data_IF_040290397444
#
_entry.id   IF_040290397444
#
_cell.length_a   1.000
_cell.length_b   1.000
_cell.length_c   1.000
_cell.angle_alpha   90.00
_cell.angle_beta   90.00
_cell.angle_gamma   90.00
#
_symmetry.space_group_name_H-M   'P 1'
#
loop_
_entity.id
_entity.type
_entity.pdbx_description
1 polymer ?
#
# COMPACT_ATOMS: atom_id res chain seq x y z
N UNK A 1 8.04 -14.85 -0.63
CA UNK A 1 7.91 -14.04 -1.78
C UNK A 1 8.42 -12.80 -1.02
N UNK A 2 9.58 -11.39 -1.95
CA UNK A 2 9.94 -10.91 -1.22
C UNK A 2 9.42 -9.52 -1.76
N UNK A 3 9.88 -8.40 -0.95
CA UNK A 3 9.60 -7.04 -1.16
C UNK A 3 10.17 -6.26 -2.43
N UNK A 4 10.13 -5.61 -2.77
CA UNK A 4 11.09 -4.52 -3.33
C UNK A 4 11.31 -3.38 -2.96
N UNK A 5 12.03 -2.44 -3.45
CA UNK A 5 12.45 -1.08 -2.74
C UNK A 5 11.83 -0.42 -2.88
N UNK A 6 10.62 0.34 -1.99
CA UNK A 6 9.65 1.37 -1.93
C UNK A 6 10.43 2.36 -0.43
N UNK A 7 10.97 3.35 -1.15
CA UNK A 7 11.29 4.72 -0.41
C UNK A 7 10.26 5.39 0.55
N UNK A 8 10.47 5.91 1.88
CA UNK A 8 9.53 6.66 2.42
C UNK A 8 9.44 7.61 2.32
N UNK A 9 8.02 8.31 1.95
CA UNK A 9 7.49 9.25 1.27
C UNK A 9 8.72 10.59 1.40
N UNK A 10 8.27 11.57 0.85
CA UNK A 10 8.42 13.03 1.13
C UNK A 10 8.26 13.15 2.52
N UNK A 11 8.58 14.28 3.30
CA UNK A 11 8.58 15.34 3.80
C UNK A 11 7.38 15.85 3.70
N UNK A 12 5.95 16.43 3.74
CA UNK A 12 4.84 17.22 3.44
C UNK A 12 5.65 19.26 3.48
N UNK A 13 5.35 19.36 2.46
CA UNK A 13 5.78 20.90 1.99
C UNK A 13 4.75 21.89 3.70
N UNK A 14 3.82 21.56 3.94
CA UNK A 14 3.16 22.73 4.69
C UNK A 14 3.70 22.14 5.93
N UNK A 15 4.44 23.28 6.97
CA UNK A 15 4.76 22.91 8.12
C UNK A 15 3.79 22.28 9.34
N UNK A 16 2.63 22.32 9.22
CA UNK A 16 1.69 22.39 9.78
C UNK A 16 1.26 20.96 10.05
N UNK A 17 1.39 20.31 8.96
CA UNK A 17 0.57 19.11 8.11
C UNK A 17 2.13 18.15 8.65
N UNK A 18 3.30 18.66 8.52
CA UNK A 18 4.70 17.91 8.39
C UNK A 18 4.38 17.66 9.99
N UNK A 19 4.44 18.48 11.11
CA UNK A 19 4.55 18.60 12.65
C UNK A 19 3.24 17.46 12.98
N UNK A 20 2.31 17.38 12.33
CA UNK A 20 1.04 16.39 12.75
C UNK A 20 1.51 15.07 11.82
N UNK A 21 2.28 14.99 11.27
CA UNK A 21 2.12 13.52 10.22
C UNK A 21 3.81 12.78 10.45
N UNK A 22 4.61 13.83 11.63
CA UNK A 22 5.72 13.46 11.87
C UNK A 22 6.27 11.79 12.40
N UNK A 23 5.10 11.16 13.13
CA UNK A 23 5.50 10.02 13.66
C UNK A 23 4.18 8.81 12.80
N UNK A 24 4.19 9.43 11.38
CA UNK A 24 3.28 8.80 10.89
C UNK A 24 3.46 8.21 9.30
N UNK A 25 4.57 8.66 9.33
CA UNK A 25 5.77 8.14 7.98
C UNK A 25 5.55 6.80 8.13
N UNK A 26 5.71 6.07 7.28
CA UNK A 26 5.74 4.22 7.28
C UNK A 26 7.16 4.65 6.80
N UNK A 27 8.08 3.67 7.30
CA UNK A 27 9.44 3.23 6.97
C UNK A 27 9.41 2.96 5.45
N UNK A 28 11.12 2.97 5.23
CA UNK A 28 11.61 2.45 3.62
C UNK A 28 11.26 0.74 3.84
N UNK A 29 10.79 0.46 2.69
CA UNK A 29 10.96 -1.09 2.81
C UNK A 29 11.76 -1.42 1.63
N UNK A 30 13.13 -2.42 1.92
CA UNK A 30 14.34 -2.00 1.44
C UNK A 30 14.07 -3.94 0.72
N UNK A 31 14.61 -3.85 -0.62
CA UNK A 31 14.66 -4.75 -1.63
C UNK A 31 15.00 -6.25 -1.08
N UNK A 32 14.61 -7.16 -1.35
CA UNK A 32 14.77 -8.34 -0.63
C UNK A 32 14.28 -8.96 1.28
N UNK A 33 13.80 -7.34 1.74
CA UNK A 33 13.15 -7.86 3.06
C UNK A 33 12.25 -8.68 2.79
N UNK A 34 11.49 -9.78 3.27
CA UNK A 34 10.43 -10.43 3.61
C UNK A 34 9.37 -9.61 3.51
N UNK A 35 8.02 -9.98 2.90
CA UNK A 35 6.65 -9.35 3.01
C UNK A 35 6.34 -9.66 4.44
N UNK A 36 5.98 -7.97 4.60
CA UNK A 36 6.01 -7.76 5.85
C UNK A 36 4.53 -6.57 6.44
N UNK A 37 3.56 -7.70 6.95
CA UNK A 37 2.16 -6.85 7.36
C UNK A 37 2.14 -5.44 8.13
N UNK A 38 3.09 -5.29 8.89
CA UNK A 38 3.15 -4.38 9.81
C UNK A 38 3.39 -2.70 8.90
N UNK A 39 4.49 -3.51 7.70
CA UNK A 39 4.97 -2.33 6.57
C UNK A 39 3.98 -1.80 5.76
N UNK A 40 2.88 -3.11 5.66
CA UNK A 40 1.75 -2.37 4.37
C UNK A 40 0.40 -1.65 5.51
N UNK A 41 0.28 -2.20 7.22
CA UNK A 41 -0.41 -1.36 7.98
C UNK A 41 -0.28 0.03 8.39
N UNK A 42 1.20 0.03 7.87
CA UNK A 42 2.06 1.85 8.47
C UNK A 42 1.72 2.17 7.33
N UNK A 43 1.99 1.54 5.75
CA UNK A 43 1.69 1.93 4.53
C UNK A 43 0.39 2.96 4.36
N UNK A 44 -0.86 1.58 4.69
CA UNK A 44 -2.22 2.44 4.51
C UNK A 44 -2.33 3.69 5.58
N UNK A 45 -2.14 3.09 6.97
CA UNK A 45 -2.22 4.19 7.88
C UNK A 45 -1.53 6.12 7.76
N UNK A 46 -0.19 5.87 6.61
CA UNK A 46 0.40 6.87 6.44
C UNK A 46 -0.62 7.84 5.27
N UNK A 47 -1.14 6.74 4.37
CA UNK A 47 -1.92 7.39 2.94
C UNK A 47 -3.37 7.46 3.51
N UNK A 48 -4.27 7.08 4.68
CA UNK A 48 -5.81 7.63 5.09
C UNK A 48 -4.96 9.33 6.13
N UNK A 49 -3.76 9.20 6.65
CA UNK A 49 -3.69 10.57 7.30
C UNK A 49 -3.30 11.43 6.70
N UNK A 50 -2.76 11.12 5.51
CA UNK A 50 -2.30 12.06 4.46
C UNK A 50 -3.47 12.61 3.39
N UNK A 51 -4.40 12.00 3.45
CA UNK A 51 -5.75 12.56 2.68
C UNK A 51 -6.31 13.37 4.07
N UNK A 52 -6.20 12.76 5.58
CA UNK A 52 -6.79 13.81 6.64
C UNK A 52 -6.53 14.71 6.05
N UNK A 53 -5.21 14.95 6.24
CA UNK A 53 -4.63 16.30 6.07
C UNK A 53 -4.65 17.07 4.84
N UNK A 54 -4.88 16.49 3.38
CA UNK A 54 -5.28 17.35 2.90
C UNK A 54 -7.11 17.52 2.73
N UNK A 55 -7.62 17.07 2.86
CA UNK A 55 -8.92 18.05 3.49
C UNK A 55 -8.77 18.71 4.19
N UNK A 56 -8.26 19.29 4.81
CA UNK A 56 -7.77 20.22 5.79
C UNK A 56 -6.74 21.45 5.08
N UNK A 57 -6.68 21.33 3.42
CA UNK A 57 -5.61 22.31 2.79
C UNK A 57 -4.79 21.97 2.97
N UNK A 58 -3.83 21.43 4.10
CA UNK A 58 -2.57 21.24 4.50
C UNK A 58 -1.36 20.37 2.84
N UNK A 59 -2.71 19.29 2.62
CA UNK A 59 -1.30 18.68 1.87
C UNK A 59 -1.97 18.81 0.21
N UNK A 60 -1.13 18.76 -0.78
CA UNK A 60 -1.51 18.92 -1.83
C UNK A 60 -1.62 17.18 -2.50
N UNK A 61 -2.49 17.66 -3.87
CA UNK A 61 -3.67 16.45 -4.56
C UNK A 61 -1.99 15.43 -4.72
N UNK A 62 -0.93 16.23 -5.09
CA UNK A 62 0.32 15.08 -5.81
C UNK A 62 1.00 14.17 -4.72
N UNK A 63 1.31 15.29 -3.15
CA UNK A 63 1.16 14.56 -1.86
C UNK A 63 0.59 13.02 -1.24
N UNK A 64 -0.63 13.46 -1.93
CA UNK A 64 -1.73 12.21 -1.36
C UNK A 64 -1.30 11.21 -2.38
N UNK A 65 -1.53 11.63 -3.86
CA UNK A 65 -1.58 10.40 -4.99
C UNK A 65 -0.16 9.69 -4.43
N UNK A 66 1.06 10.40 -4.02
CA UNK A 66 2.28 9.81 -3.75
C UNK A 66 2.29 8.55 -2.90
N UNK A 67 1.02 8.73 -2.19
CA UNK A 67 0.81 7.99 -0.75
C UNK A 67 0.08 6.85 -1.07
N UNK A 68 -0.73 6.89 -2.39
CA UNK A 68 -2.04 5.80 -2.54
C UNK A 68 -0.74 5.07 -3.51
N UNK A 69 -0.33 5.59 -4.53
CA UNK A 69 0.48 4.49 -5.16
C UNK A 69 1.92 3.83 -4.29
N UNK A 70 2.06 4.64 -3.59
CA UNK A 70 3.24 3.53 -2.71
C UNK A 70 2.83 2.71 -1.29
N UNK A 71 0.79 2.64 -1.11
CA UNK A 71 0.50 1.84 -0.72
C UNK A 71 0.01 0.69 -1.40
N UNK A 72 -0.18 0.99 -3.07
CA UNK A 72 -1.34 0.19 -3.79
C UNK A 72 0.39 -0.97 -4.33
N UNK A 73 1.19 0.13 -4.38
CA UNK A 73 2.45 -1.42 -4.74
C UNK A 73 2.81 -2.05 -3.78
N UNK A 74 2.86 -1.80 -2.55
CA UNK A 74 3.45 -2.42 -1.36
C UNK A 74 2.03 -3.66 -1.19
N UNK A 75 0.83 -3.20 -1.32
CA UNK A 75 -0.48 -3.96 -1.28
C UNK A 75 -0.37 -5.18 -2.22
N UNK A 76 -0.01 -4.69 -3.64
CA UNK A 76 0.13 -5.96 -4.78
C UNK A 76 0.64 -6.76 -4.37
N UNK A 77 1.80 -6.39 -3.81
CA UNK A 77 3.10 -7.43 -3.33
C UNK A 77 2.48 -8.36 -2.44
N UNK A 78 2.20 -7.85 -1.39
CA UNK A 78 1.14 -8.69 0.05
C UNK A 78 0.02 -9.47 -0.70
N UNK A 79 -0.26 -9.36 -1.70
CA UNK A 79 -2.01 -10.06 -2.26
C UNK A 79 -1.18 -11.25 -3.33
N UNK A 80 -0.05 -10.58 -4.22
CA UNK A 80 0.23 -11.66 -4.74
C UNK A 80 1.36 -12.79 -3.98
N UNK A 81 1.27 -12.33 -2.73
CA UNK A 81 2.12 -13.37 -1.30
C UNK A 81 1.00 -14.53 -1.07
N UNK A 82 0.50 -13.56 -0.47
CA UNK A 82 -1.32 -14.07 0.06
C UNK A 82 -2.03 -15.01 -1.25
N UNK A 83 -2.28 -14.52 -1.70
CA UNK A 83 -2.78 -15.19 -2.88
C UNK A 83 -2.62 -15.41 -4.21
N UNK A 84 -1.66 -16.39 -4.07
CA UNK A 84 -1.16 -16.90 -5.05
C UNK A 84 -2.07 -17.05 -6.01
N UNK A 85 -1.94 -17.14 -7.71
CA UNK A 85 -2.75 -17.08 -8.99
C UNK A 85 -3.35 -18.94 -9.05
N UNK A 86 -3.42 -19.89 -8.52
CA UNK A 86 -3.99 -20.88 -7.86
C UNK A 86 -5.13 -20.90 -7.48
N UNK A 87 -5.47 -19.47 -6.81
CA UNK A 87 -6.95 -19.42 -6.07
C UNK A 87 -8.01 -18.97 -7.50
N UNK A 88 -7.32 -18.01 -8.08
CA UNK A 88 -7.99 -17.96 -9.40
C UNK A 88 -8.90 -18.98 -10.10
N UNK A 89 -8.26 -20.34 -10.32
CA UNK A 89 -8.30 -21.68 -10.97
C UNK A 89 -9.56 -22.08 -10.28
N UNK A 90 -9.92 -22.01 -8.38
CA UNK A 90 -11.39 -22.68 -8.10
C UNK A 90 -12.18 -21.71 -8.44
N UNK A 91 -12.33 -20.75 -8.84
CA UNK A 91 -13.38 -19.97 -9.04
C UNK A 91 -13.59 -19.62 -10.51
N UNK A 92 -13.71 -20.96 -11.47
CA UNK A 92 -13.80 -20.97 -12.89
C UNK A 92 -15.29 -21.98 -12.56
N UNK A 93 -16.49 -21.53 -12.97
CA UNK A 93 -17.90 -22.10 -12.70
C UNK A 93 -17.84 -22.51 -14.58
N UNK A 94 -17.51 -23.71 -14.72
CA UNK A 94 -17.28 -24.18 -15.74
C UNK A 94 -16.97 -25.71 -16.26
N UNK A 95 -17.23 -26.46 -14.97
CA UNK A 95 -17.18 -27.82 -15.05
C UNK A 95 -18.25 -28.49 -15.39
N UNK A 96 -18.95 -28.22 -16.68
CA UNK A 96 -20.25 -29.05 -17.38
C UNK A 96 -19.62 -30.55 -16.88
N UNK A 97 -20.17 -31.27 -16.36
CA UNK A 97 -20.35 -32.65 -15.87
C UNK A 97 -21.45 -33.32 -17.16
N UNK A 98 -20.92 -33.27 -18.33
CA UNK A 98 -21.89 -34.28 -19.25
C UNK A 98 -21.78 -35.56 -18.56
N UNK A 99 -23.42 -36.06 -18.56
CA UNK A 99 -23.87 -37.11 -18.47
C UNK A 99 -23.77 -38.37 -19.43
N UNK A 100 -23.09 -39.23 -19.68
CA UNK A 100 -23.46 -40.24 -20.45
C UNK A 100 -24.50 -40.36 -20.85
#
# INVERSE_FOLDING_TARGET
MYAKTYPSLNPVADPVARQRLLHTTAPPVLAGAPIDEDLLYGAIVERQLRETEAQRGGLTRREVLAAAIREHAILSEHAAAEYPTTFAAVVTPGVNLQPQ
#
